data_IF_059733060890
#
_entry.id   IF_059733060890
#
_cell.length_a   1.000
_cell.length_b   1.000
_cell.length_c   1.000
_cell.angle_alpha   90.00
_cell.angle_beta   90.00
_cell.angle_gamma   90.00
#
_symmetry.space_group_name_H-M   'P 1'
#
loop_
_entity.id
_entity.type
_entity.pdbx_description
1 polymer ?
#
# COMPACT_ATOMS: atom_id res chain seq x y z
N UNK A 1 20.02 -7.95 -5.89
CA UNK A 1 18.95 -8.20 -4.31
C UNK A 1 17.53 -7.33 -4.66
N UNK A 2 17.90 -6.21 -4.35
CA UNK A 2 16.82 -4.79 -3.80
C UNK A 2 15.73 -5.24 -5.41
N UNK A 3 15.94 -5.41 -6.42
CA UNK A 3 15.56 -5.21 -7.40
C UNK A 3 14.52 -6.97 -8.03
N UNK A 4 15.55 -7.78 -7.60
CA UNK A 4 14.80 -9.19 -7.34
C UNK A 4 13.22 -9.25 -6.63
N UNK A 5 13.56 -8.66 -5.50
CA UNK A 5 12.93 -8.36 -3.95
C UNK A 5 11.40 -7.70 -4.96
N UNK A 6 11.83 -6.59 -5.35
CA UNK A 6 10.60 -5.36 -6.03
C UNK A 6 10.12 -6.42 -6.32
N UNK A 7 10.36 -7.13 -7.69
CA UNK A 7 9.92 -7.60 -8.86
C UNK A 7 8.88 -8.79 -8.64
N UNK A 8 9.40 -9.05 -7.46
CA UNK A 8 8.51 -10.39 -6.77
C UNK A 8 8.03 -9.90 -5.55
N UNK A 9 7.77 -8.88 -5.20
CA UNK A 9 6.78 -8.45 -4.49
C UNK A 9 5.07 -8.00 -5.14
N UNK A 10 5.87 -7.05 -6.45
CA UNK A 10 4.99 -6.49 -7.78
C UNK A 10 4.03 -7.48 -8.61
N UNK A 11 5.05 -8.95 -8.76
CA UNK A 11 4.10 -9.55 -9.20
C UNK A 11 2.94 -10.65 -8.25
N UNK A 12 3.79 -10.18 -6.58
CA UNK A 12 2.18 -10.35 -5.61
C UNK A 12 1.33 -10.00 -6.00
N UNK A 13 1.30 -8.80 -5.81
CA UNK A 13 0.75 -7.35 -5.44
C UNK A 13 -0.03 -7.12 -7.03
N UNK A 14 0.25 -7.71 -8.28
CA UNK A 14 -0.26 -8.36 -9.34
C UNK A 14 -1.41 -9.41 -9.73
N UNK A 15 -0.98 -10.34 -8.86
CA UNK A 15 -1.60 -11.59 -8.96
C UNK A 15 -2.86 -10.95 -7.98
N UNK A 16 -3.13 -10.73 -6.39
CA UNK A 16 -4.15 -10.46 -5.68
C UNK A 16 -4.78 -9.62 -5.93
N UNK A 17 -4.17 -8.31 -7.17
CA UNK A 17 -5.22 -7.17 -7.69
C UNK A 17 -6.10 -8.13 -8.66
N UNK A 18 -5.72 -9.59 -9.49
CA UNK A 18 -6.05 -9.74 -10.49
C UNK A 18 -7.31 -10.45 -9.71
N UNK A 19 -6.99 -11.41 -8.58
CA UNK A 19 -8.19 -12.09 -7.49
C UNK A 19 -9.12 -11.24 -7.33
N UNK A 20 -8.73 -9.82 -6.42
CA UNK A 20 -9.38 -9.09 -6.68
C UNK A 20 -10.54 -8.78 -7.67
N UNK A 21 -10.17 -7.87 -8.51
CA UNK A 21 -10.90 -7.50 -9.93
C UNK A 21 -12.10 -9.44 -10.31
N UNK A 22 -11.25 -10.23 -9.90
CA UNK A 22 -12.06 -11.46 -11.06
C UNK A 22 -12.63 -11.58 -9.54
N UNK A 23 -12.97 -10.91 -8.56
CA UNK A 23 -13.66 -11.80 -7.20
C UNK A 23 -13.14 -13.32 -6.87
N UNK A 24 -11.88 -14.08 -6.55
CA UNK A 24 -11.87 -15.21 -6.67
C UNK A 24 -12.28 -15.88 -5.02
N UNK A 25 -12.89 -16.10 -4.59
CA UNK A 25 -13.37 -15.94 -3.42
C UNK A 25 -12.60 -17.56 -2.95
N UNK A 26 -12.04 -17.91 -3.37
CA UNK A 26 -11.06 -18.88 -2.62
C UNK A 26 -9.82 -18.63 -1.50
N UNK A 27 -9.72 -16.90 -1.90
CA UNK A 27 -8.93 -16.25 -0.76
C UNK A 27 -9.30 -15.53 0.23
N UNK A 28 -9.29 -15.77 1.63
CA UNK A 28 -10.00 -15.30 2.69
C UNK A 28 -10.12 -13.43 2.19
N UNK A 29 -8.88 -13.02 2.54
CA UNK A 29 -8.34 -11.66 2.05
C UNK A 29 -9.50 -10.96 1.00
N UNK A 30 -9.78 -11.75 0.15
CA UNK A 30 -10.70 -11.37 -1.17
C UNK A 30 -12.35 -11.64 -0.99
N UNK A 31 -12.40 -13.03 -0.16
CA UNK A 31 -14.10 -12.89 0.10
C UNK A 31 -14.41 -12.06 1.17
N UNK A 32 -13.37 -11.42 1.62
CA UNK A 32 -13.31 -10.40 2.99
C UNK A 32 -13.92 -9.03 2.73
N UNK A 33 -12.80 -8.68 1.05
CA UNK A 33 -12.96 -7.19 0.95
C UNK A 33 -13.48 -7.11 -0.59
N UNK A 34 -14.09 -8.17 -1.07
CA UNK A 34 -14.29 -7.94 -2.43
C UNK A 34 -15.73 -8.57 -2.91
N UNK A 35 -16.77 -7.83 -3.60
CA UNK A 35 -17.83 -8.43 -3.97
C UNK A 35 -18.08 -8.25 -5.66
N UNK A 36 -18.38 -9.35 -5.86
CA UNK A 36 -18.81 -9.76 -7.73
C UNK A 36 -19.73 -8.58 -8.54
N UNK A 37 -21.08 -8.31 -7.61
CA UNK A 37 -21.88 -6.86 -8.22
C UNK A 37 -20.47 -5.78 -7.86
N UNK A 38 -19.74 -5.46 -6.96
CA UNK A 38 -19.13 -4.02 -7.56
C UNK A 38 -18.24 -3.64 -8.79
N UNK A 39 -18.39 -2.55 -8.83
CA UNK A 39 -17.47 -1.91 -9.98
C UNK A 39 -16.10 -2.52 -9.98
N UNK A 40 -15.25 -2.59 -10.68
CA UNK A 40 -14.00 -3.18 -11.05
C UNK A 40 -13.07 -2.73 -10.04
N UNK A 41 -13.31 -1.00 -10.29
CA UNK A 41 -12.26 -0.40 -8.97
C UNK A 41 -12.64 -0.38 -8.14
N UNK A 42 -13.75 -0.62 -7.43
CA UNK A 42 -13.18 -1.08 -5.88
C UNK A 42 -13.12 -2.24 -5.19
N UNK A 43 -13.06 -3.31 -6.34
CA UNK A 43 -12.95 -4.26 -6.50
C UNK A 43 -11.30 -4.72 -6.05
N UNK A 44 -10.90 -3.41 -7.13
CA UNK A 44 -9.13 -3.56 -7.13
C UNK A 44 -8.48 -2.85 -6.11
N UNK A 45 -9.54 -2.00 -5.41
CA UNK A 45 -9.54 -1.11 -4.12
C UNK A 45 -9.24 -1.98 -2.88
N UNK A 46 -9.93 -3.01 -3.11
CA UNK A 46 -9.81 -4.30 -1.84
C UNK A 46 -8.44 -4.49 -2.09
N UNK A 47 -7.69 -4.77 -2.91
CA UNK A 47 -6.08 -5.33 -2.44
C UNK A 47 -5.44 -4.32 -0.94
N UNK A 48 -5.77 -2.95 -1.04
CA UNK A 48 -5.51 -2.50 -0.21
C UNK A 48 -6.81 -1.70 1.26
N UNK A 49 -7.72 -2.75 0.98
CA UNK A 49 -8.95 -2.49 2.28
C UNK A 49 -8.32 -3.44 3.71
N UNK A 50 -7.98 -4.31 3.82
CA UNK A 50 -7.72 -5.07 4.35
C UNK A 50 -6.17 -4.98 4.77
N UNK A 51 -5.78 -5.13 6.11
CA UNK A 51 -4.65 -5.09 6.78
C UNK A 51 -3.34 -5.93 5.94
N UNK A 52 -3.77 -7.04 5.30
CA UNK A 52 -2.84 -8.51 4.15
C UNK A 52 -2.02 -8.03 2.87
N UNK A 53 -3.28 -7.11 2.58
CA UNK A 53 -3.41 -6.74 0.87
C UNK A 53 -2.83 -5.47 1.33
N UNK A 54 -2.78 -4.62 2.17
CA UNK A 54 -2.23 -3.03 2.18
C UNK A 54 -0.20 -3.58 2.78
N UNK A 55 -0.54 -4.48 3.67
CA UNK A 55 1.18 -4.19 3.85
C UNK A 55 2.09 -5.11 2.62
N UNK A 56 1.26 -6.09 2.27
CA UNK A 56 2.03 -6.52 0.86
C UNK A 56 2.37 -5.61 -0.16
N UNK A 57 1.24 -4.64 -0.36
CA UNK A 57 1.24 -3.76 -1.41
C UNK A 57 2.23 -2.26 -0.58
N UNK A 58 2.50 -1.86 0.98
CA UNK A 58 3.18 -1.19 0.91
C UNK A 58 4.46 -1.53 0.55
N UNK A 59 5.01 -2.97 1.19
CA UNK A 59 6.46 -3.87 1.10
C UNK A 59 6.86 -3.63 -0.50
N UNK A 60 5.64 -3.40 -1.19
CA UNK A 60 6.32 -3.33 -2.77
C UNK A 60 6.58 -1.89 -2.87
N UNK A 61 5.93 -0.98 -2.48
CA UNK A 61 5.95 0.63 -2.69
C UNK A 61 7.32 0.68 -2.23
N UNK A 62 7.80 0.58 -1.27
CA UNK A 62 9.02 0.76 -0.49
C UNK A 62 10.30 0.10 -1.15
N UNK A 63 9.62 -1.28 -1.49
CA UNK A 63 11.00 -1.81 -2.69
C UNK A 63 11.28 -1.58 -3.74
N UNK A 64 10.13 -0.84 -4.29
CA UNK A 64 10.61 -0.08 -5.18
C UNK A 64 11.39 1.19 -5.42
N UNK A 65 11.00 1.89 -4.31
CA UNK A 65 11.35 2.98 -4.34
C UNK A 65 12.81 3.11 -3.50
N UNK A 66 13.17 2.23 -2.31
CA UNK A 66 14.07 1.98 -1.97
C UNK A 66 14.97 1.24 -3.24
N UNK A 67 14.70 0.64 -4.16
CA UNK A 67 15.52 0.25 -5.31
C UNK A 67 15.75 1.14 -6.19
N UNK A 68 15.10 1.99 -6.33
CA UNK A 68 15.67 3.51 -7.40
C UNK A 68 16.16 4.18 -6.36
N UNK A 69 16.30 4.83 -5.24
CA UNK A 69 17.28 5.33 -4.11
C UNK A 69 18.61 4.79 -4.20
N UNK A 70 18.77 3.21 -4.18
CA UNK A 70 19.58 2.75 -3.78
C UNK A 70 20.89 2.69 -5.08
N UNK A 71 20.57 3.22 -6.51
CA UNK A 71 21.17 3.74 -7.35
C UNK A 71 21.91 5.10 -7.31
N UNK A 72 21.58 5.87 -6.07
CA UNK A 72 22.55 7.16 -6.23
C UNK A 72 22.95 6.91 -5.11
N UNK A 73 23.13 5.83 -3.80
CA UNK A 73 23.56 5.49 -3.00
C UNK A 73 25.16 5.16 -3.31
N UNK A 74 26.04 5.20 -2.60
CA UNK A 74 27.22 5.07 -3.04
C UNK A 74 27.97 4.19 -1.67
N UNK A 75 26.87 4.37 -0.49
CA UNK A 75 27.36 3.39 0.70
C UNK A 75 26.97 1.78 0.77
N UNK A 76 27.28 0.95 0.84
CA UNK A 76 26.69 -0.76 1.35
C UNK A 76 25.70 -0.46 2.52
N UNK A 77 26.19 0.27 3.33
CA UNK A 77 25.36 0.47 4.80
C UNK A 77 23.77 0.99 4.32
N UNK A 78 23.62 2.29 3.28
CA UNK A 78 22.92 2.77 3.10
C UNK A 78 21.65 1.67 2.03
N UNK A 79 22.12 1.21 1.36
CA UNK A 79 21.69 -0.40 0.83
C UNK A 79 21.66 -1.58 1.75
N UNK A 80 21.84 -1.84 2.31
CA UNK A 80 21.65 -2.85 3.61
C UNK A 80 20.31 -2.21 4.18
N UNK A 81 20.33 -1.06 4.93
CA UNK A 81 19.31 -0.29 5.38
C UNK A 81 17.93 -0.80 4.68
N UNK A 82 17.96 0.06 3.51
CA UNK A 82 16.90 0.13 2.75
C UNK A 82 16.61 -1.79 2.42
N UNK A 83 17.65 -2.60 2.11
CA UNK A 83 17.35 -4.20 1.86
C UNK A 83 16.52 -4.83 3.40
N UNK A 84 16.98 -4.58 4.34
CA UNK A 84 16.19 -4.80 5.50
C UNK A 84 15.18 -4.29 5.82
N UNK A 85 14.74 -3.29 6.00
CA UNK A 85 13.39 -2.58 5.79
C UNK A 85 12.56 -3.30 5.19
N UNK A 86 12.92 -3.64 3.87
CA UNK A 86 12.40 -4.46 2.36
C UNK A 86 12.00 -5.63 2.85
N UNK A 87 12.83 -6.60 3.55
CA UNK A 87 12.81 -8.05 3.96
C UNK A 87 12.16 -8.21 5.31
N UNK A 88 12.00 -6.84 6.21
CA UNK A 88 11.37 -6.91 7.42
C UNK A 88 9.92 -6.68 7.05
N UNK A 89 9.42 -5.95 6.21
CA UNK A 89 8.09 -5.53 5.52
C UNK A 89 7.80 -6.80 5.05
N UNK A 90 8.19 -7.02 4.05
CA UNK A 90 7.82 -9.32 3.07
C UNK A 90 7.76 -10.11 4.49
N UNK A 91 8.50 -9.91 4.85
CA UNK A 91 8.60 -10.96 6.39
C UNK A 91 6.95 -10.89 6.94
N UNK A 92 6.90 -9.67 7.47
CA UNK A 92 5.59 -9.60 8.12
C UNK A 92 4.29 -9.62 7.13
N UNK A 93 4.26 -9.34 6.34
CA UNK A 93 3.39 -9.24 5.29
C UNK A 93 3.12 -10.94 4.68
N UNK A 94 3.94 -12.00 4.81
CA UNK A 94 4.19 -12.99 4.48
C UNK A 94 3.64 -14.34 5.82
N UNK A 95 4.26 -13.72 7.14
CA UNK A 95 4.23 -14.70 7.98
C UNK A 95 2.92 -14.28 9.44
N UNK A 96 2.51 -13.23 9.10
CA UNK A 96 1.59 -12.72 9.51
C UNK A 96 0.45 -12.18 9.21
N UNK A 97 0.88 -11.33 7.92
CA UNK A 97 -0.68 -10.80 7.31
C UNK A 97 -0.58 -11.57 5.66
N UNK A 98 -0.49 -12.54 5.63
CA UNK A 98 -0.43 -13.17 4.46
C UNK A 98 -1.88 -13.14 3.96
N UNK A 99 -1.78 -12.48 3.01
CA UNK A 99 -3.05 -12.22 1.45
C UNK A 99 -3.28 -13.21 0.89
N UNK A 100 -2.14 -14.53 0.48
CA UNK A 100 -3.18 -15.76 -0.05
C UNK A 100 -3.29 -17.13 0.90
N UNK A 101 -4.08 -16.53 2.13
CA UNK A 101 -4.17 -17.69 3.03
C UNK A 101 -5.84 -18.13 2.25
N UNK A 102 -5.46 -19.25 1.83
CA UNK A 102 -6.94 -20.08 1.16
C UNK A 102 -7.80 -20.34 2.26
N UNK A 103 -9.18 -20.38 1.99
CA UNK A 103 -10.30 -20.86 2.34
C UNK A 103 -10.30 -22.37 2.61
N UNK A 104 -10.55 -23.70 3.45
CA UNK A 104 -11.02 -24.61 3.07
C UNK A 104 -12.15 -24.91 2.20
N UNK A 105 -13.18 -24.21 2.37
CA UNK A 105 -14.39 -24.10 1.14
C UNK A 105 -14.80 -22.67 1.11
N UNK A 106 -14.34 -22.54 -0.48
CA UNK A 106 -14.72 -21.08 -1.20
C UNK A 106 -15.98 -20.38 -0.78
N UNK A 107 -15.65 -19.43 -0.78
CA UNK A 107 -16.97 -18.31 -0.02
C UNK A 107 -17.91 -18.63 -1.44
N UNK A 108 -19.28 -18.24 -1.21
CA UNK A 108 -20.16 -18.51 -2.23
C UNK A 108 -20.82 -17.13 -2.53
N UNK A 109 -20.22 -16.01 -1.61
CA UNK A 109 -20.54 -14.51 -1.84
C UNK A 109 -19.21 -13.73 -1.20
N UNK A 110 -18.93 -13.07 -1.37
CA UNK A 110 -17.80 -12.11 -1.20
C UNK A 110 -18.53 -10.70 -0.46
N UNK A 111 -18.23 -10.46 1.03
CA UNK A 111 -18.49 -9.18 1.72
C UNK A 111 -18.43 -7.79 1.23
N UNK A 112 -17.37 -7.73 0.60
CA UNK A 112 -17.11 -6.22 -0.56
C UNK A 112 -16.29 -5.13 0.37
N UNK A 113 -16.08 -4.09 -0.09
CA UNK A 113 -15.26 -3.15 1.08
C UNK A 113 -16.94 -2.88 1.76
N UNK A 114 -16.00 -2.20 2.97
CA UNK A 114 -17.30 -1.10 3.66
C UNK A 114 -17.65 -0.50 3.26
N UNK A 115 -18.92 0.13 3.29
CA UNK A 115 -19.67 1.20 2.80
C UNK A 115 -18.74 2.74 2.98
N UNK A 116 -18.06 2.73 4.08
CA UNK A 116 -17.19 4.01 4.25
C UNK A 116 -16.22 3.43 3.25
N UNK A 117 -15.73 2.45 2.44
CA UNK A 117 -14.37 2.65 1.82
C UNK A 117 -15.28 2.39 0.42
N UNK A 118 -16.46 2.20 0.11
CA UNK A 118 -16.63 2.25 -1.38
C UNK A 118 -16.84 4.09 -1.77
N UNK A 119 -15.51 4.58 -1.18
CA UNK A 119 -15.49 6.18 -2.03
C UNK A 119 -14.23 6.23 -2.95
N UNK A 120 -14.71 7.10 -3.93
CA UNK A 120 -13.30 7.43 -4.88
C UNK A 120 -11.83 7.59 -4.43
N UNK A 121 -11.85 8.41 -2.96
CA UNK A 121 -10.43 8.70 -2.47
C UNK A 121 -10.15 7.52 -1.52
N UNK A 122 -10.98 6.22 -1.63
CA UNK A 122 -10.21 4.99 -0.90
C UNK A 122 -9.54 4.44 -1.86
N UNK A 123 -9.36 4.77 -3.08
CA UNK A 123 -8.72 4.02 -4.58
C UNK A 123 -7.52 5.11 -4.56
N UNK A 124 -7.49 6.09 -4.34
CA UNK A 124 -6.87 7.02 -4.19
C UNK A 124 -5.00 7.36 -2.86
N UNK A 125 -6.21 7.44 -1.90
CA UNK A 125 -5.40 8.03 -0.41
C UNK A 125 -4.24 7.11 0.08
N UNK A 126 -4.30 5.35 0.21
CA UNK A 126 -3.43 4.75 0.54
C UNK A 126 -2.06 4.59 -0.12
N UNK A 127 -2.38 4.65 -1.57
CA UNK A 127 -1.26 4.80 -2.84
C UNK A 127 -0.45 6.29 -2.42
N UNK A 128 -1.19 6.83 -2.55
CA UNK A 128 -0.13 7.97 -1.88
C UNK A 128 0.49 8.44 -0.75
N UNK A 129 -0.12 8.02 0.45
CA UNK A 129 0.36 7.62 1.85
C UNK A 129 1.92 6.88 1.80
N UNK A 130 1.74 5.88 0.87
CA UNK A 130 2.76 4.82 1.03
C UNK A 130 4.06 5.23 0.25
N UNK A 131 3.45 5.72 -1.08
CA UNK A 131 4.57 6.50 -1.94
C UNK A 131 5.32 7.74 -0.84
N UNK A 132 4.73 8.80 -0.13
CA UNK A 132 5.36 9.46 0.28
C UNK A 132 6.27 8.96 1.50
N UNK A 133 5.62 7.88 2.65
CA UNK A 133 6.13 6.96 3.39
C UNK A 133 7.53 6.41 2.97
N UNK A 134 7.30 5.85 1.92
CA UNK A 134 8.58 5.29 0.88
C UNK A 134 9.79 6.29 0.58
N UNK A 135 9.47 7.71 -0.03
CA UNK A 135 9.91 8.74 -0.24
C UNK A 135 10.98 9.18 1.36
N UNK A 136 10.01 9.25 2.46
CA UNK A 136 11.27 9.34 3.53
C UNK A 136 11.91 7.91 3.77
N UNK A 137 12.00 6.90 3.29
CA UNK A 137 13.26 6.01 3.45
C UNK A 137 14.38 6.56 2.33
N UNK A 138 13.71 6.75 1.39
CA UNK A 138 14.66 6.81 0.36
C UNK A 138 15.84 8.92 0.67
N UNK A 139 14.88 9.74 1.08
CA UNK A 139 15.63 10.46 1.75
C UNK A 139 16.63 10.12 2.64
N UNK A 140 16.63 9.59 3.70
CA UNK A 140 17.66 8.58 4.64
C UNK A 140 18.41 7.66 4.01
N UNK A 141 17.97 7.33 3.09
CA UNK A 141 19.12 6.32 2.58
C UNK A 141 19.91 7.04 1.18
N UNK A 142 20.04 8.01 1.04
CA UNK A 142 20.52 9.04 0.04
C UNK A 142 21.20 10.42 0.81
N UNK A 143 20.85 10.67 2.07
CA UNK A 143 21.33 11.44 3.07
C UNK A 143 23.23 11.81 2.81
N UNK A 144 23.87 11.35 2.34
CA UNK A 144 24.88 11.73 2.08
C UNK A 144 25.46 12.58 0.36
N UNK A 145 24.53 12.14 0.00
CA UNK A 145 24.32 12.98 -1.18
C UNK A 145 22.82 14.33 -0.98
N UNK A 146 23.44 15.26 -0.18
CA UNK A 146 22.52 16.17 0.05
C UNK A 146 21.13 16.01 -1.18
N UNK A 147 21.69 16.45 -2.32
CA UNK A 147 20.70 16.89 -3.26
C UNK A 147 19.86 15.73 -3.81
N UNK A 148 20.32 14.74 -3.51
CA UNK A 148 18.94 14.04 -3.60
C UNK A 148 18.29 13.38 -2.66
N UNK A 149 18.66 13.41 -1.78
CA UNK A 149 18.29 13.76 -0.28
C UNK A 149 17.06 14.66 0.30
N UNK A 150 16.96 16.08 -0.19
CA UNK A 150 16.70 16.79 -0.45
C UNK A 150 15.15 16.25 -1.78
N UNK A 151 15.78 16.18 -2.46
CA UNK A 151 14.45 15.74 -3.60
C UNK A 151 13.52 14.88 -3.17
N UNK A 152 14.06 13.95 -2.36
CA UNK A 152 13.59 12.76 -1.88
C UNK A 152 12.26 13.25 -0.57
N UNK A 153 12.75 14.17 -0.07
CA UNK A 153 12.37 15.45 1.42
C UNK A 153 10.85 15.77 0.53
N UNK A 154 11.22 16.74 -0.67
CA UNK A 154 10.30 17.32 -1.31
C UNK A 154 9.00 16.20 -1.79
N UNK A 155 9.17 15.02 -2.62
CA UNK A 155 8.33 13.68 -2.79
C UNK A 155 7.52 13.14 -1.58
N UNK A 156 8.62 13.56 -0.49
CA UNK A 156 7.79 13.02 0.67
C UNK A 156 6.46 13.72 1.11
N UNK A 157 7.43 15.39 1.27
CA UNK A 157 6.44 16.12 1.79
C UNK A 157 5.06 16.10 0.75
N UNK A 158 5.31 16.52 -0.59
CA UNK A 158 4.21 16.68 -1.54
C UNK A 158 2.99 15.23 -1.63
N UNK A 159 3.67 14.10 -1.41
CA UNK A 159 2.38 13.20 -1.73
C UNK A 159 1.99 12.89 -0.31
N UNK A 160 2.35 13.16 1.16
CA UNK A 160 1.96 13.03 2.51
C UNK A 160 0.74 14.03 2.41
N UNK A 161 0.93 15.43 2.07
CA UNK A 161 0.01 15.97 2.25
C UNK A 161 -0.59 16.30 0.99
N UNK A 162 -0.78 15.76 0.17
CA UNK A 162 -1.65 15.13 -1.16
C UNK A 162 -2.28 13.87 -0.20
N UNK A 163 -1.61 12.99 -0.22
CA UNK A 163 -2.61 11.85 1.27
C UNK A 163 -3.28 12.32 2.17
N UNK A 164 -3.10 13.32 3.00
CA UNK A 164 -3.83 13.78 4.11
C UNK A 164 -4.47 14.88 3.63
N UNK A 165 -4.94 15.32 2.96
CA UNK A 165 -5.49 16.32 1.99
C UNK A 165 -6.74 15.52 1.33
N UNK A 166 -6.73 14.20 0.68
CA UNK A 166 -7.34 13.78 -0.02
C UNK A 166 -8.18 12.99 1.12
N UNK A 167 -7.67 12.20 2.15
CA UNK A 167 -7.96 11.68 3.30
C UNK A 167 -8.85 12.57 4.45
N UNK A 168 -8.54 13.93 4.43
CA UNK A 168 -9.42 14.72 5.09
C UNK A 168 -11.02 15.16 4.25
N UNK A 169 -10.58 15.64 3.09
CA UNK A 169 -11.70 15.24 1.87
C UNK A 169 -12.60 14.17 2.59
N UNK A 170 -12.16 13.00 2.23
CA UNK A 170 -12.86 11.60 2.36
C UNK A 170 -13.52 11.28 3.58
N UNK A 171 -12.76 11.63 4.69
CA UNK A 171 -13.30 12.18 5.93
C UNK A 171 -14.79 13.14 6.19
N UNK A 172 -14.30 13.88 5.72
CA UNK A 172 -15.01 15.06 5.48
C UNK A 172 -16.49 14.66 5.18
N UNK A 173 -16.04 13.45 3.84
CA UNK A 173 -17.75 13.42 3.22
C UNK A 173 -18.62 12.05 3.70
N UNK A 174 -17.48 11.27 4.22
CA UNK A 174 -18.44 9.44 4.84
C UNK A 174 -18.70 9.35 6.35
N UNK A 175 -17.76 10.19 7.35
CA UNK A 175 -17.59 10.41 8.61
C UNK A 175 -18.39 11.51 9.25
N UNK A 176 -19.37 12.18 8.25
CA UNK A 176 -20.31 13.35 8.98
C UNK A 176 -19.99 14.22 9.62
N UNK A 177 -19.74 15.19 10.18
CA UNK A 177 -19.02 15.78 10.99
C UNK A 177 -20.94 16.15 11.55
N UNK A 178 -21.03 15.55 13.06
CA UNK A 178 -22.21 16.40 13.78
C UNK A 178 -22.20 17.54 13.87
N UNK A 179 -22.07 18.21 13.41
CA UNK A 179 -20.90 20.20 13.68
C UNK A 179 -19.96 20.33 13.27
N UNK A 180 -19.12 21.49 13.33
CA UNK A 180 -17.66 21.53 13.05
C UNK A 180 -16.49 21.02 13.81
N UNK A 181 -16.74 19.64 14.66
CA UNK A 181 -15.92 19.42 15.67
C UNK A 181 -16.03 17.92 15.64
N UNK A 182 -16.48 17.27 14.66
CA UNK A 182 -17.02 15.77 15.13
C UNK A 182 -15.46 15.14 15.06
N UNK A 183 -14.05 15.35 14.96
CA UNK A 183 -12.88 14.92 14.87
C UNK A 183 -11.99 14.46 16.08
N UNK A 184 -12.83 15.36 17.30
CA UNK A 184 -11.77 15.09 18.31
C UNK A 184 -12.12 13.16 18.86
#
# INVERSE_FOLDING_TARGET
MLWGITVALWLAVGRLGLAFVRSELHWRTVAEHSRADAPWYYRLAGVWGGSEGSLLFFAAVVAAVASIAARRCRGHRAIWFGTATVVVLSSIALLWASPFDHLDAPAVRGFGLTPILEHPAMAVHPPLLYIGLACSLAAAMTVIDRGSAHAWLRATVAATTAAMAIGGLWSYAEQGWGGYWAWD
#
